data_IF_067089131353
#
_entry.id   IF_067089131353
#
_cell.length_a   1.000
_cell.length_b   1.000
_cell.length_c   1.000
_cell.angle_alpha   90.00
_cell.angle_beta   90.00
_cell.angle_gamma   90.00
#
_symmetry.space_group_name_H-M   'P 1'
#
loop_
_entity.id
_entity.type
_entity.pdbx_description
1 polymer ?
#
# COMPACT_ATOMS: atom_id res chain seq x y z
N UNK A 1 24.13 13.77 -17.99
CA UNK A 1 24.04 13.56 -16.49
C UNK A 1 22.88 12.50 -16.92
N UNK A 2 23.30 11.24 -15.91
CA UNK A 2 22.84 10.39 -15.55
C UNK A 2 22.72 10.09 -13.71
N UNK A 3 21.45 10.26 -13.52
CA UNK A 3 21.33 9.41 -12.36
C UNK A 3 20.87 8.10 -12.11
N UNK A 4 21.50 7.18 -11.82
CA UNK A 4 21.13 6.14 -11.83
C UNK A 4 21.03 5.40 -10.30
N UNK A 5 20.19 5.60 -9.93
CA UNK A 5 19.54 5.05 -8.24
C UNK A 5 18.68 3.52 -8.74
N UNK A 6 19.52 2.51 -8.95
CA UNK A 6 18.94 1.43 -8.64
C UNK A 6 19.33 0.49 -7.25
N UNK A 7 18.27 1.06 -6.43
CA UNK A 7 17.66 0.19 -5.20
C UNK A 7 17.45 -1.11 -5.35
N UNK A 8 18.45 -1.77 -6.10
CA UNK A 8 18.19 -3.25 -5.95
C UNK A 8 17.02 -3.78 -4.52
N UNK A 9 16.16 -3.91 -4.66
CA UNK A 9 15.26 -4.85 -3.60
C UNK A 9 16.09 -5.86 -3.45
N UNK A 10 15.86 -6.94 -2.61
CA UNK A 10 16.56 -8.05 -1.92
C UNK A 10 16.58 -9.16 -2.86
N UNK A 11 17.35 -10.16 -3.17
CA UNK A 11 17.34 -11.20 -4.25
C UNK A 11 16.33 -11.66 -4.11
N UNK A 12 16.02 -12.12 -2.37
CA UNK A 12 14.92 -13.57 -2.23
C UNK A 12 13.26 -13.14 -3.06
N UNK A 13 13.41 -11.82 -3.46
CA UNK A 13 12.43 -11.80 -4.37
C UNK A 13 12.31 -12.78 -5.46
N UNK A 14 13.39 -13.01 -6.38
CA UNK A 14 13.62 -13.71 -7.35
C UNK A 14 12.99 -15.35 -7.58
N UNK A 15 11.62 -15.22 -8.12
CA UNK A 15 10.66 -16.37 -7.96
C UNK A 15 9.51 -15.54 -8.66
N UNK A 16 9.02 -15.78 -9.86
CA UNK A 16 7.59 -15.68 -10.14
C UNK A 16 7.01 -14.46 -10.07
N UNK A 17 6.44 -13.71 -11.46
CA UNK A 17 5.77 -12.61 -11.67
C UNK A 17 6.61 -11.43 -11.73
N UNK A 18 5.77 -10.36 -12.32
CA UNK A 18 6.62 -9.20 -11.87
C UNK A 18 5.80 -8.65 -10.01
N UNK A 19 6.55 -7.99 -9.09
CA UNK A 19 6.64 -7.64 -7.92
C UNK A 19 5.00 -7.02 -8.02
N UNK A 20 4.42 -7.30 -7.18
CA UNK A 20 2.66 -6.64 -7.43
C UNK A 20 2.50 -5.48 -6.10
N UNK A 21 2.02 -4.39 -6.15
CA UNK A 21 1.51 -3.12 -5.48
C UNK A 21 0.04 -3.45 -5.59
N UNK A 22 -0.13 -3.47 -4.06
CA UNK A 22 -1.76 -2.81 -4.28
C UNK A 22 -2.06 -1.94 -3.70
N UNK A 23 -2.75 -0.71 -3.63
CA UNK A 23 -3.04 0.54 -3.62
C UNK A 23 -4.52 0.90 -3.44
N UNK A 24 -5.11 0.68 -2.03
CA UNK A 24 -6.07 1.94 -1.86
C UNK A 24 -6.34 2.41 -1.21
N UNK A 25 -6.90 3.62 -2.25
CA UNK A 25 -7.19 4.71 -2.22
C UNK A 25 -8.86 5.30 -2.64
N UNK A 26 -9.49 5.43 -1.86
CA UNK A 26 -10.89 6.16 -2.47
C UNK A 26 -10.46 7.06 -3.95
N UNK A 27 -9.95 7.74 -3.98
CA UNK A 27 -9.72 8.59 -4.91
C UNK A 27 -8.60 8.13 -6.45
N UNK A 28 -9.79 8.15 -7.30
CA UNK A 28 -9.20 7.26 -8.73
C UNK A 28 -8.18 7.80 -9.25
N UNK A 29 -8.10 9.54 -9.45
CA UNK A 29 -7.07 9.97 -10.11
C UNK A 29 -5.91 9.80 -9.16
N UNK A 30 -5.56 10.05 -8.43
CA UNK A 30 -4.37 9.47 -6.87
C UNK A 30 -4.00 7.86 -7.55
N UNK A 31 -5.17 7.09 -7.22
CA UNK A 31 -4.31 5.62 -7.25
C UNK A 31 -4.70 5.35 -8.83
N UNK A 32 -4.65 6.03 -9.79
CA UNK A 32 -4.17 5.86 -11.26
C UNK A 32 -2.97 6.44 -11.59
N UNK A 33 -2.67 7.53 -10.97
CA UNK A 33 -1.17 8.29 -10.92
C UNK A 33 -0.36 6.91 -10.54
N UNK A 34 -0.21 6.66 -9.08
CA UNK A 34 0.56 6.12 -8.35
C UNK A 34 0.77 4.44 -9.34
N UNK A 35 -0.54 4.04 -9.56
CA UNK A 35 -0.45 2.96 -10.89
C UNK A 35 0.52 3.50 -11.70
N UNK A 36 -0.11 4.36 -12.93
CA UNK A 36 1.45 4.49 -13.61
C UNK A 36 2.67 5.02 -13.45
N UNK A 37 2.98 5.51 -12.14
CA UNK A 37 4.30 5.54 -11.98
C UNK A 37 5.13 4.21 -11.43
N UNK A 38 4.27 3.86 -10.34
CA UNK A 38 4.87 2.17 -10.35
C UNK A 38 4.81 0.49 -11.76
N UNK A 39 4.17 0.82 -12.92
CA UNK A 39 3.93 0.39 -13.82
C UNK A 39 5.51 0.75 -14.45
N UNK A 40 5.59 1.75 -15.28
CA UNK A 40 6.96 2.11 -15.34
C UNK A 40 7.61 2.00 -14.84
N UNK A 41 8.00 1.34 -13.50
CA UNK A 41 9.38 1.05 -13.15
C UNK A 41 9.14 -0.54 -12.81
N UNK A 42 8.30 -1.24 -13.12
CA UNK A 42 8.35 -2.60 -13.17
C UNK A 42 7.30 -3.36 -12.48
N UNK A 43 6.96 -2.56 -11.87
CA UNK A 43 5.68 -3.16 -11.08
C UNK A 43 4.42 -4.02 -11.37
N UNK A 44 3.88 -4.77 -11.21
CA UNK A 44 2.71 -5.06 -11.41
C UNK A 44 1.23 -4.45 -10.44
N UNK A 45 0.53 -3.54 -11.05
CA UNK A 45 -0.34 -2.53 -9.66
C UNK A 45 -2.10 -2.54 -9.84
N UNK A 46 -2.53 -3.47 -8.96
CA UNK A 46 -3.98 -3.27 -8.61
C UNK A 46 -4.42 -1.93 -7.33
N UNK A 47 -5.46 -1.59 -7.55
CA UNK A 47 -5.92 -0.16 -6.65
C UNK A 47 -7.58 -0.94 -6.41
N UNK A 48 -7.57 -1.05 -5.25
CA UNK A 48 -8.75 -0.48 -4.02
C UNK A 48 -9.35 0.58 -4.09
N UNK A 49 -10.88 0.84 -4.34
CA UNK A 49 -11.16 2.05 -4.12
C UNK A 49 -12.41 2.30 -2.50
N UNK A 50 -12.32 0.64 -1.88
CA UNK A 50 -12.73 0.35 -0.43
C UNK A 50 -12.35 -0.40 0.05
N UNK A 51 -12.37 -0.28 1.31
CA UNK A 51 -11.92 -1.39 2.35
C UNK A 51 -12.32 -2.46 1.99
N UNK A 52 -13.69 -2.92 1.37
CA UNK A 52 -14.22 -4.36 0.87
C UNK A 52 -13.61 -4.54 -0.44
N UNK A 53 -12.96 -3.77 -1.08
CA UNK A 53 -12.34 -3.68 -2.56
C UNK A 53 -11.16 -4.21 -2.27
N UNK A 54 -10.76 -3.94 -1.03
CA UNK A 54 -8.64 -3.79 -0.74
C UNK A 54 -8.81 -5.60 -0.57
N UNK A 55 -9.84 -5.81 0.75
CA UNK A 55 -10.03 -7.43 1.35
C UNK A 55 -10.30 -8.22 0.19
N UNK A 56 -11.05 -7.78 -0.55
CA UNK A 56 -11.34 -9.12 -1.73
C UNK A 56 -10.11 -9.06 -2.62
N UNK A 57 -9.60 -7.84 -3.30
CA UNK A 57 -7.95 -8.44 -3.76
C UNK A 57 -7.12 -8.72 -3.11
N UNK A 58 -7.02 -8.76 -1.74
CA UNK A 58 -5.89 -9.48 -0.87
C UNK A 58 -6.11 -11.02 -0.94
N UNK A 59 -7.40 -11.25 -0.77
CA UNK A 59 -7.85 -13.14 -1.04
C UNK A 59 -7.71 -13.44 -2.03
N UNK A 60 -8.19 -12.41 -3.01
CA UNK A 60 -7.74 -12.75 -4.77
C UNK A 60 -6.59 -13.20 -5.21
N UNK A 61 -5.20 -12.46 -4.55
CA UNK A 61 -4.24 -12.59 -4.38
C UNK A 61 -3.45 -11.56 -3.50
N UNK A 62 -2.12 -12.59 -2.99
CA UNK A 62 -1.74 -11.64 -2.10
C UNK A 62 -0.47 -10.54 -2.67
N UNK A 63 -0.77 -9.74 -2.58
CA UNK A 63 0.88 -8.69 -3.15
C UNK A 63 1.38 -8.57 -2.46
N UNK A 64 2.60 -7.93 -2.98
CA UNK A 64 4.09 -8.18 -2.39
C UNK A 64 4.11 -6.83 -1.14
N UNK A 65 3.10 -5.22 -1.74
CA UNK A 65 3.13 -4.42 -1.02
C UNK A 65 1.65 -4.15 -0.72
N UNK A 66 1.34 -3.41 0.27
CA UNK A 66 0.18 -2.48 0.30
C UNK A 66 0.47 -0.84 0.98
N UNK A 67 -0.19 -0.21 -0.05
CA UNK A 67 -0.22 1.37 -0.02
C UNK A 67 -1.58 1.60 0.56
N UNK A 68 -2.17 2.12 1.87
CA UNK A 68 -2.95 2.66 2.26
C UNK A 68 -3.46 4.37 2.05
N UNK A 69 -4.73 4.73 2.22
CA UNK A 69 -4.69 5.67 2.28
C UNK A 69 -5.28 5.89 3.25
N UNK A 70 -5.09 6.81 4.65
CA UNK A 70 -5.67 6.85 5.81
C UNK A 70 -7.09 7.12 6.13
N UNK A 71 -7.91 7.40 5.23
CA UNK A 71 -8.76 8.05 4.78
C UNK A 71 -10.02 6.98 3.76
N UNK A 72 -9.88 5.81 3.79
CA UNK A 72 -10.12 4.80 2.82
C UNK A 72 -11.89 4.79 2.71
N UNK A 73 -12.41 5.87 2.52
CA UNK A 73 -13.85 5.63 2.57
C UNK A 73 -14.50 6.13 3.98
N UNK A 74 -14.80 5.14 4.31
CA UNK A 74 -15.66 4.67 5.96
C UNK A 74 -14.63 4.31 7.08
N UNK A 75 -13.41 3.61 6.56
CA UNK A 75 -12.74 2.99 7.44
C UNK A 75 -11.52 3.84 7.73
N UNK A 76 -10.93 3.54 8.86
CA UNK A 76 -9.44 4.20 8.65
C UNK A 76 -8.60 3.43 8.51
N UNK A 77 -7.31 4.14 7.94
CA UNK A 77 -6.28 3.33 7.30
C UNK A 77 -5.34 2.82 8.34
N UNK A 78 -5.54 3.23 9.98
CA UNK A 78 -4.90 2.47 10.94
C UNK A 78 -6.37 1.25 11.30
N UNK A 79 -7.24 1.32 11.21
CA UNK A 79 -7.98 0.10 11.44
C UNK A 79 -7.82 -0.94 10.40
N UNK A 80 -7.88 -0.71 9.38
CA UNK A 80 -7.19 -1.37 8.21
C UNK A 80 -6.05 -1.91 8.54
N UNK A 81 -5.12 -1.49 8.69
CA UNK A 81 -3.64 -1.60 8.92
C UNK A 81 -3.74 -2.78 10.53
N UNK A 82 -4.21 -2.25 11.71
CA UNK A 82 -4.95 -3.50 12.70
C UNK A 82 -5.05 -4.94 12.36
N UNK A 83 -6.54 -4.63 11.18
CA UNK A 83 -6.57 -6.18 10.43
C UNK A 83 -6.02 -6.77 10.27
N UNK A 84 -5.09 -5.81 8.89
CA UNK A 84 -3.76 -6.51 8.34
C UNK A 84 -3.17 -7.38 9.03
N UNK A 85 -2.83 -6.53 10.15
CA UNK A 85 -1.77 -7.57 11.31
C UNK A 85 -1.94 -8.13 12.40
N UNK A 86 -3.81 -8.85 12.11
CA UNK A 86 -4.00 -9.63 13.05
C UNK A 86 -4.20 -10.79 12.63
N UNK A 87 -4.42 -10.89 11.04
CA UNK A 87 -4.10 -11.78 9.88
C UNK A 87 -2.71 -12.34 10.11
N UNK A 88 -1.94 -13.86 10.23
CA UNK A 88 -1.16 -14.46 10.29
C UNK A 88 -0.38 -13.92 8.92
N UNK A 89 -1.89 -14.40 7.56
CA UNK A 89 -0.73 -14.00 6.43
C UNK A 89 -0.40 -12.68 5.96
N UNK A 90 -1.92 -11.78 5.94
CA UNK A 90 -1.65 -10.53 5.68
C UNK A 90 -0.63 -9.36 6.65
N UNK A 91 0.08 -10.08 8.09
CA UNK A 91 0.59 -9.51 8.86
C UNK A 91 1.95 -9.07 8.36
N UNK A 92 2.86 -10.40 7.31
CA UNK A 92 4.05 -10.18 6.82
C UNK A 92 4.28 -9.25 5.67
N UNK A 93 3.37 -8.89 5.15
CA UNK A 93 2.95 -7.99 3.82
C UNK A 93 3.49 -6.34 4.30
N UNK A 94 4.47 -5.83 3.60
CA UNK A 94 5.04 -4.88 3.83
C UNK A 94 3.79 -3.53 3.69
N UNK A 95 3.45 -2.51 4.71
CA UNK A 95 2.31 -2.14 4.45
C UNK A 95 2.63 -0.40 4.91
N UNK A 96 2.81 0.52 3.77
CA UNK A 96 3.01 2.10 4.01
C UNK A 96 1.50 2.91 3.83
N UNK A 97 1.76 3.67 4.51
CA UNK A 97 0.09 4.69 4.35
C UNK A 97 1.01 5.83 3.84
N UNK A 98 0.04 5.92 3.13
CA UNK A 98 -0.10 7.28 1.64
C UNK A 98 -0.66 8.46 2.78
N UNK A 99 0.21 9.33 2.52
CA UNK A 99 -0.80 10.56 3.98
C UNK A 99 -0.10 11.90 3.07
N UNK A 100 -1.21 12.54 3.16
CA UNK A 100 -1.48 14.07 3.11
C UNK A 100 -0.55 14.63 4.11
N UNK A 101 0.58 15.86 3.46
CA UNK A 101 1.57 16.41 4.75
C UNK A 101 0.39 17.29 5.76
N UNK A 102 -1.31 17.48 5.60
CA UNK A 102 -2.27 17.40 6.23
C UNK A 102 -2.72 16.56 7.13
N UNK A 103 -2.44 15.17 7.06
CA UNK A 103 -2.98 13.97 7.62
C UNK A 103 -1.91 13.92 9.02
N UNK A 104 -0.83 14.44 9.04
CA UNK A 104 0.35 14.18 10.07
C UNK A 104 -0.43 14.64 11.30
N UNK A 105 -1.20 14.92 11.62
CA UNK A 105 -1.64 14.13 13.02
C UNK A 105 -2.61 13.45 13.58
N UNK A 106 -3.29 13.02 12.18
CA UNK A 106 -3.84 11.67 12.34
C UNK A 106 -3.08 10.42 12.43
N UNK A 107 -2.11 10.60 11.64
CA UNK A 107 -0.97 9.52 11.73
C UNK A 107 -0.41 9.47 13.15
N UNK A 108 -0.42 10.82 13.54
CA UNK A 108 0.65 10.48 15.09
C UNK A 108 -0.08 9.88 15.81
N UNK A 109 -1.63 10.27 15.94
CA UNK A 109 -2.34 9.94 16.68
C UNK A 109 -2.78 8.00 16.36
N UNK A 110 -2.75 7.98 15.33
CA UNK A 110 -3.13 6.02 14.85
C UNK A 110 -1.93 5.20 15.32
N UNK A 111 -0.61 6.12 14.63
CA UNK A 111 0.79 5.24 15.27
C UNK A 111 1.00 5.28 16.98
N UNK A 112 0.21 5.83 17.55
CA UNK A 112 0.40 5.57 18.98
C UNK A 112 1.36 6.79 19.60
N UNK A 113 1.86 7.41 18.93
CA UNK A 113 2.54 8.66 19.25
C UNK A 113 2.36 9.14 20.88
N UNK A 114 2.14 9.14 21.89
CA UNK A 114 2.02 9.54 23.07
C UNK A 114 3.18 10.20 23.40
N UNK A 115 3.54 11.34 23.66
CA UNK A 115 4.20 12.73 23.92
C UNK A 115 5.05 12.14 25.07
#
# INVERSE_FOLDING_TARGET
>A
MAFTTTSALPASMVTNGLPEILIADAEIVTSHLLKGVFEREGYSVRTAQSDTALFAAIEERIPDLIIIEPRLGRVSGFDILRRLRENPITAQIPTFLLTSATDWPDVLQGAGARR
#
